data_IF_374943347373
#
_entry.id   IF_374943347373
#
_cell.length_a   1.000
_cell.length_b   1.000
_cell.length_c   1.000
_cell.angle_alpha   90.00
_cell.angle_beta   90.00
_cell.angle_gamma   90.00
#
_symmetry.space_group_name_H-M   'P 1'
#
loop_
_entity.id
_entity.type
_entity.pdbx_description
1 polymer ?
#
# COMPACT_ATOMS: atom_id res chain seq x y z
N UNK A 1 2.32 -15.56 -6.71
CA UNK A 1 1.52 -14.48 -7.86
C UNK A 1 0.62 -13.53 -7.47
N UNK A 2 1.15 -12.38 -7.57
CA UNK A 2 0.20 -11.08 -7.17
C UNK A 2 0.01 -10.36 -8.38
N UNK A 3 -1.26 -10.44 -8.80
CA UNK A 3 -1.88 -9.89 -9.72
C UNK A 3 -1.55 -8.27 -9.89
N UNK A 4 -0.93 -7.32 -10.95
CA UNK A 4 -1.28 -6.22 -11.08
C UNK A 4 -2.35 -5.33 -10.40
N UNK A 5 -2.66 -4.77 -9.91
CA UNK A 5 -3.34 -3.50 -9.68
C UNK A 5 -4.27 -3.55 -10.97
N UNK A 6 -5.39 -3.89 -11.60
CA UNK A 6 -6.35 -3.83 -12.67
C UNK A 6 -6.30 -2.03 -12.24
N UNK A 7 -6.19 -0.65 -12.71
CA UNK A 7 -6.91 0.39 -12.53
C UNK A 7 -8.17 -0.30 -12.84
N UNK A 8 -9.42 -0.22 -10.97
CA UNK A 8 -10.51 -0.21 -11.08
C UNK A 8 -11.42 1.05 -11.91
N UNK A 9 -11.87 0.99 -12.91
CA UNK A 9 -12.66 1.97 -13.64
C UNK A 9 -13.21 3.07 -12.93
N UNK A 10 -12.71 4.21 -12.50
CA UNK A 10 -13.97 5.26 -11.91
C UNK A 10 -15.26 5.08 -11.98
N UNK A 11 -16.03 5.04 -13.21
CA UNK A 11 -17.14 5.01 -13.84
C UNK A 11 -17.11 3.39 -14.04
N UNK A 12 -18.09 2.59 -13.34
CA UNK A 12 -18.33 1.43 -13.89
C UNK A 12 -19.65 1.36 -14.58
N UNK A 13 -20.35 1.95 -14.61
CA UNK A 13 -21.72 1.85 -15.35
C UNK A 13 -22.25 3.35 -15.93
N UNK A 14 -23.02 2.79 -16.99
CA UNK A 14 -23.22 4.58 -17.71
C UNK A 14 -24.77 5.00 -16.72
N UNK A 15 -25.81 4.47 -16.56
CA UNK A 15 -26.34 5.02 -15.58
C UNK A 15 -25.85 6.03 -14.55
N UNK A 16 -24.55 5.74 -13.96
CA UNK A 16 -23.51 6.26 -12.95
C UNK A 16 -23.94 7.68 -13.38
N UNK A 17 -23.15 7.86 -14.74
CA UNK A 17 -22.94 8.95 -15.36
C UNK A 17 -23.90 9.77 -15.88
N UNK A 18 -25.15 9.28 -16.17
CA UNK A 18 -26.30 10.16 -16.35
C UNK A 18 -27.25 10.21 -15.15
N UNK A 19 -27.15 9.59 -14.14
CA UNK A 19 -27.88 10.09 -12.88
C UNK A 19 -27.39 10.91 -12.00
N UNK A 20 -26.10 11.09 -12.36
CA UNK A 20 -25.03 12.17 -11.37
C UNK A 20 -24.75 13.76 -12.52
N UNK A 21 -25.48 13.37 -13.52
CA UNK A 21 -25.21 14.74 -14.70
C UNK A 21 -23.93 14.90 -15.11
N UNK A 22 -23.59 14.12 -15.31
CA UNK A 22 -21.72 14.34 -14.90
C UNK A 22 -21.70 14.63 -17.06
N UNK A 23 -20.26 15.18 -16.57
CA UNK A 23 -20.09 16.21 -18.36
C UNK A 23 -19.35 14.99 -19.20
N UNK A 24 -19.95 14.69 -20.31
CA UNK A 24 -18.80 13.52 -20.97
C UNK A 24 -19.00 14.24 -22.07
N UNK A 25 -17.76 13.40 -22.46
CA UNK A 25 -16.93 14.19 -23.77
C UNK A 25 -17.38 12.55 -25.10
N UNK A 26 -16.98 13.59 -26.36
CA UNK A 26 -17.68 12.44 -27.78
C UNK A 26 -17.02 13.57 -28.55
N UNK A 27 -16.36 12.52 -29.77
CA UNK A 27 -15.88 13.30 -31.16
C UNK A 27 -16.90 14.27 -31.32
N UNK A 28 -16.67 15.22 -31.90
CA UNK A 28 -17.89 16.71 -32.39
C UNK A 28 -18.18 15.98 -34.09
N UNK A 29 -17.37 15.37 -34.98
CA UNK A 29 -17.96 14.78 -36.20
C UNK A 29 -18.55 13.88 -35.93
N UNK A 30 -18.85 13.08 -34.88
CA UNK A 30 -19.37 11.70 -34.67
C UNK A 30 -20.55 11.73 -34.64
N UNK A 31 -21.32 10.52 -35.14
CA UNK A 31 -22.59 9.99 -34.28
C UNK A 31 -22.84 9.85 -32.80
N UNK A 32 -21.75 9.61 -32.45
CA UNK A 32 -22.03 9.51 -30.61
C UNK A 32 -22.47 10.45 -30.41
N UNK A 33 -22.18 11.88 -30.45
CA UNK A 33 -22.75 12.94 -29.34
C UNK A 33 -24.23 12.63 -29.62
N UNK A 34 -24.61 12.51 -30.85
CA UNK A 34 -26.57 12.76 -31.05
C UNK A 34 -26.88 11.35 -30.65
N UNK A 35 -26.04 9.95 -29.90
CA UNK A 35 -26.50 9.16 -30.03
C UNK A 35 -26.80 9.17 -28.17
N UNK A 36 -25.64 9.81 -27.62
CA UNK A 36 -25.75 10.25 -26.46
C UNK A 36 -26.73 11.02 -25.92
N UNK A 37 -27.27 11.76 -26.66
CA UNK A 37 -28.41 12.79 -26.18
C UNK A 37 -29.66 12.15 -26.58
N UNK A 38 -30.03 11.63 -27.80
CA UNK A 38 -31.26 11.20 -28.72
C UNK A 38 -31.47 9.77 -27.93
N UNK A 39 -30.48 8.80 -27.67
CA UNK A 39 -30.66 7.59 -27.15
C UNK A 39 -30.54 7.12 -26.01
N UNK A 40 -29.06 7.28 -25.55
CA UNK A 40 -29.00 7.34 -23.95
C UNK A 40 -29.29 8.46 -22.90
N UNK A 41 -29.73 9.36 -23.48
CA UNK A 41 -31.01 10.37 -23.15
C UNK A 41 -30.13 11.46 -22.05
N UNK A 42 -28.14 11.81 -22.08
CA UNK A 42 -28.10 12.48 -21.50
C UNK A 42 -27.88 13.76 -22.12
N UNK A 43 -27.95 14.84 -20.71
CA UNK A 43 -28.34 16.21 -20.88
C UNK A 43 -27.67 16.90 -21.86
N UNK A 44 -28.17 17.54 -22.76
CA UNK A 44 -27.67 18.05 -23.99
C UNK A 44 -25.98 18.79 -24.03
N UNK A 45 -26.28 19.88 -22.47
CA UNK A 45 -25.21 21.19 -21.57
C UNK A 45 -24.23 19.76 -21.44
N UNK A 46 -24.69 19.00 -20.98
CA UNK A 46 -23.08 17.80 -20.29
C UNK A 46 -22.73 17.07 -21.56
N UNK A 47 -22.85 17.01 -22.71
CA UNK A 47 -21.94 16.44 -23.76
C UNK A 47 -21.42 17.42 -24.54
N UNK A 48 -20.03 17.21 -24.45
CA UNK A 48 -19.02 17.70 -24.75
C UNK A 48 -18.36 17.37 -26.12
N UNK A 49 -18.61 18.16 -26.80
CA UNK A 49 -18.05 17.68 -28.95
C UNK A 49 -16.64 18.43 -28.29
N UNK A 50 -15.44 17.30 -28.76
CA UNK A 50 -14.21 17.42 -28.80
C UNK A 50 -13.63 17.05 -30.44
N UNK A 51 -13.04 18.29 -30.82
CA UNK A 51 -12.51 18.18 -32.63
C UNK A 51 -10.99 17.46 -32.41
N UNK A 52 -10.03 17.06 -31.39
CA UNK A 52 -9.16 16.59 -31.70
C UNK A 52 -8.70 15.49 -29.99
N UNK A 53 -7.97 14.14 -30.76
CA UNK A 53 -8.29 13.31 -29.99
C UNK A 53 -6.87 14.12 -28.27
N UNK A 54 -6.03 15.20 -28.65
CA UNK A 54 -5.35 15.59 -28.18
C UNK A 54 -5.95 16.37 -27.03
N UNK A 55 -7.04 17.01 -27.43
CA UNK A 55 -7.71 17.45 -26.25
C UNK A 55 -8.21 16.88 -24.92
N UNK A 56 -8.66 15.53 -24.96
CA UNK A 56 -9.29 14.99 -24.00
C UNK A 56 -8.41 14.79 -22.62
N UNK A 57 -7.05 14.46 -22.81
CA UNK A 57 -5.97 14.99 -21.36
C UNK A 57 -6.51 16.19 -20.53
N UNK A 58 -6.33 17.29 -21.29
CA UNK A 58 -6.69 18.70 -20.18
C UNK A 58 -8.14 18.79 -20.42
N UNK A 59 -9.06 18.20 -20.75
CA UNK A 59 -10.55 18.41 -20.41
C UNK A 59 -10.84 17.10 -18.95
N UNK A 60 -10.03 15.85 -19.15
CA UNK A 60 -10.28 15.15 -18.18
C UNK A 60 -9.28 15.85 -16.70
N UNK A 61 -8.13 16.74 -17.29
CA UNK A 61 -7.23 17.04 -16.12
C UNK A 61 -8.41 18.37 -15.10
N UNK A 62 -8.58 19.37 -16.27
CA UNK A 62 -9.54 20.42 -15.70
C UNK A 62 -10.67 19.85 -15.11
N UNK A 63 -11.22 18.47 -15.04
CA UNK A 63 -12.52 17.75 -14.72
C UNK A 63 -13.65 18.27 -15.38
N UNK A 64 -13.10 18.87 -16.75
CA UNK A 64 -14.49 19.59 -17.97
C UNK A 64 -15.43 18.14 -17.93
N UNK A 65 -14.98 16.97 -18.21
CA UNK A 65 -15.45 16.09 -18.20
C UNK A 65 -15.23 14.91 -17.31
N UNK A 66 -15.97 14.14 -17.09
CA UNK A 66 -15.37 12.74 -16.49
C UNK A 66 -15.81 11.00 -16.80
N UNK A 67 -15.81 10.80 -18.29
CA UNK A 67 -15.47 9.95 -18.92
C UNK A 67 -16.02 10.75 -20.83
N UNK A 68 -15.29 9.54 -21.82
CA UNK A 68 -15.00 10.03 -22.91
C UNK A 68 -15.86 9.08 -23.95
N UNK A 69 -16.63 8.75 -24.71
CA UNK A 69 -16.93 8.02 -25.50
C UNK A 69 -16.39 7.78 -26.84
N UNK A 70 -15.84 6.66 -27.73
CA UNK A 70 -15.06 6.32 -28.60
C UNK A 70 -15.94 5.38 -29.31
N UNK A 71 -15.82 5.44 -31.09
CA UNK A 71 -15.99 4.19 -31.39
C UNK A 71 -14.33 3.58 -30.55
N UNK A 72 -14.89 2.10 -31.04
CA UNK A 72 -13.86 1.01 -30.60
C UNK A 72 -12.13 1.48 -31.29
N UNK A 73 -12.16 1.43 -32.10
CA UNK A 73 -10.61 1.74 -32.98
C UNK A 73 -10.11 3.27 -32.27
N UNK A 74 -11.20 4.11 -32.26
CA UNK A 74 -10.84 5.75 -31.64
C UNK A 74 -10.30 5.34 -30.39
N UNK A 75 -10.81 4.70 -29.55
CA UNK A 75 -10.56 4.42 -27.81
C UNK A 75 -8.97 3.50 -27.68
N UNK A 76 -8.71 2.67 -28.48
CA UNK A 76 -7.70 1.57 -28.81
C UNK A 76 -6.38 2.72 -28.90
N UNK A 77 -6.59 3.88 -29.98
CA UNK A 77 -5.56 4.74 -30.69
C UNK A 77 -5.46 5.69 -29.58
N UNK A 78 -6.46 6.14 -28.51
CA UNK A 78 -6.39 6.98 -27.53
C UNK A 78 -5.80 6.73 -26.52
N UNK A 79 -5.84 5.16 -26.09
CA UNK A 79 -5.26 4.39 -25.14
C UNK A 79 -3.84 4.31 -25.27
N UNK A 80 -3.36 3.60 -26.59
CA UNK A 80 -1.94 3.58 -27.28
C UNK A 80 -1.33 4.61 -27.12
N UNK A 81 -1.67 6.25 -27.39
CA UNK A 81 -1.11 7.17 -27.31
C UNK A 81 -0.93 7.91 -25.87
N UNK A 82 -2.02 7.96 -24.74
CA UNK A 82 -2.25 8.13 -23.55
C UNK A 82 -2.06 6.70 -22.82
N UNK A 83 -1.12 6.08 -22.39
CA UNK A 83 -0.65 5.05 -22.21
C UNK A 83 -1.08 5.09 -20.65
N UNK A 84 -1.33 5.93 -19.43
CA UNK A 84 -1.23 5.75 -17.99
C UNK A 84 -2.65 6.72 -17.47
N UNK A 85 -3.51 6.16 -16.86
CA UNK A 85 -4.36 7.09 -16.08
C UNK A 85 -5.73 7.11 -16.94
N UNK A 86 -5.77 6.06 -18.27
CA UNK A 86 -7.23 6.12 -18.76
C UNK A 86 -7.28 4.57 -18.97
N UNK A 87 -8.53 4.36 -18.52
CA UNK A 87 -9.20 2.41 -19.18
C UNK A 87 -10.05 2.58 -19.49
N UNK A 88 -11.11 1.66 -20.39
CA UNK A 88 -11.91 1.39 -21.01
C UNK A 88 -12.64 1.17 -19.83
N UNK A 89 -14.25 1.51 -19.75
CA UNK A 89 -14.79 1.39 -18.65
C UNK A 89 -16.68 1.08 -19.52
N UNK A 90 -17.20 -0.16 -18.66
CA UNK A 90 -18.65 0.09 -18.83
C UNK A 90 -18.47 -0.92 -20.08
N UNK A 91 -19.88 -1.76 -20.07
CA UNK A 91 -20.61 -2.36 -22.00
C UNK A 91 -20.01 -1.74 -23.00
N UNK A 92 -19.83 -2.32 -24.32
CA UNK A 92 -19.41 -1.70 -25.47
C UNK A 92 -20.55 -1.50 -25.72
N UNK A 93 -21.09 -0.68 -26.58
CA UNK A 93 -22.27 -0.57 -27.77
C UNK A 93 -21.60 -0.96 -28.51
N UNK A 94 -21.98 -2.11 -29.50
CA UNK A 94 -22.63 -2.31 -30.57
C UNK A 94 -23.23 -1.36 -31.68
N UNK A 95 -22.92 -0.72 -32.16
CA UNK A 95 -23.59 0.37 -32.92
C UNK A 95 -23.58 0.32 -34.66
N UNK A 96 -22.25 -0.43 -35.05
CA UNK A 96 -22.24 -0.52 -36.39
C UNK A 96 -20.86 -1.29 -36.48
N UNK A 97 -20.48 -0.49 -37.88
CA UNK A 97 -18.90 -0.80 -38.04
C UNK A 97 -18.17 -0.56 -39.34
N UNK A 98 -17.44 -0.19 -40.01
CA UNK A 98 -16.72 0.36 -40.82
C UNK A 98 -16.99 -0.39 -41.95
N UNK A 99 -17.49 0.11 -43.20
CA UNK A 99 -17.22 -0.16 -44.94
C UNK A 99 -16.61 0.72 -45.57
N UNK A 100 -16.50 -0.25 -46.36
CA UNK A 100 -15.88 0.56 -47.92
C UNK A 100 -17.56 0.99 -48.90
N UNK A 101 -17.61 2.30 -49.51
CA UNK A 101 -18.91 2.73 -50.17
C UNK A 101 -18.63 2.65 -51.99
N UNK A 102 -19.27 2.03 -52.73
CA UNK A 102 -19.34 1.74 -54.15
C UNK A 102 -20.74 2.60 -54.83
N UNK A 103 -20.82 2.64 -56.45
CA UNK A 103 -21.87 3.35 -56.67
C UNK A 103 -22.61 1.71 -56.66
N UNK A 104 -23.81 1.52 -56.88
CA UNK A 104 -24.85 0.66 -56.52
C UNK A 104 -24.30 0.05 -58.34
N UNK A 105 -24.50 -1.41 -58.07
CA UNK A 105 -23.87 -2.18 -59.55
C UNK A 105 -22.64 -2.22 -59.60
N UNK A 106 -21.56 -1.45 -59.45
CA UNK A 106 -20.25 -1.69 -59.46
C UNK A 106 -19.36 -3.11 -58.43
N UNK A 107 -18.83 -3.73 -59.91
CA UNK A 107 -17.97 -4.89 -59.90
C UNK A 107 -17.27 -4.99 -58.25
N UNK A 108 -16.63 -4.13 -58.09
CA UNK A 108 -15.59 -3.49 -57.19
C UNK A 108 -15.72 -3.18 -55.69
N UNK A 109 -17.48 -3.75 -55.64
CA UNK A 109 -18.09 -4.11 -54.51
C UNK A 109 -18.12 -5.34 -53.87
N UNK A 110 -18.16 -6.33 -55.12
CA UNK A 110 -18.10 -8.04 -54.79
C UNK A 110 -16.45 -8.12 -54.25
N UNK A 111 -15.60 -7.73 -55.12
CA UNK A 111 -14.14 -8.17 -55.36
C UNK A 111 -13.58 -7.29 -54.22
N UNK A 112 -13.68 -6.54 -53.51
CA UNK A 112 -13.51 -6.03 -52.16
C UNK A 112 -14.35 -6.40 -50.93
N UNK A 113 -15.38 -6.83 -51.26
CA UNK A 113 -15.74 -7.60 -49.77
C UNK A 113 -15.69 -9.53 -49.86
N UNK A 114 -14.70 -9.87 -50.90
CA UNK A 114 -13.93 -11.07 -50.99
C UNK A 114 -12.70 -10.77 -50.52
N UNK A 115 -11.79 -9.87 -50.46
CA UNK A 115 -10.93 -9.48 -50.59
C UNK A 115 -10.75 -8.65 -48.43
N UNK A 116 -11.85 -8.49 -48.28
CA UNK A 116 -11.67 -8.28 -47.19
C UNK A 116 -11.85 -9.39 -46.09
N UNK A 117 -12.92 -10.47 -47.03
CA UNK A 117 -12.98 -11.97 -46.27
C UNK A 117 -12.09 -12.48 -46.04
N UNK A 118 -11.20 -12.78 -47.04
CA UNK A 118 -9.62 -13.42 -47.43
C UNK A 118 -8.72 -12.54 -46.02
N UNK A 119 -8.44 -11.23 -46.01
CA UNK A 119 -7.56 -10.57 -45.18
C UNK A 119 -8.36 -10.53 -43.69
N UNK A 120 -9.36 -11.14 -43.35
CA UNK A 120 -9.86 -10.58 -42.41
C UNK A 120 -9.45 -12.83 -41.74
N UNK A 121 -10.19 -13.54 -42.04
CA UNK A 121 -9.31 -14.68 -42.21
C UNK A 121 -8.29 -15.11 -41.85
N UNK A 122 -7.40 -14.82 -42.77
CA UNK A 122 -5.87 -14.65 -42.12
C UNK A 122 -5.24 -14.37 -41.22
N UNK A 123 -6.18 -13.29 -40.35
CA UNK A 123 -5.47 -12.40 -39.15
C UNK A 123 -4.49 -12.13 -39.33
N UNK A 124 -4.72 -10.95 -40.82
CA UNK A 124 -3.23 -10.31 -40.91
C UNK A 124 -4.10 -8.60 -40.41
N UNK A 125 -5.33 -8.53 -40.36
CA UNK A 125 -6.00 -7.61 -39.68
C UNK A 125 -5.42 -7.06 -38.37
N UNK A 126 -5.49 -8.21 -37.32
CA UNK A 126 -4.76 -8.31 -36.21
C UNK A 126 -3.61 -8.05 -35.69
N UNK A 127 -2.83 -8.52 -36.90
CA UNK A 127 -1.11 -8.33 -36.90
C UNK A 127 -0.86 -6.63 -36.96
N UNK A 128 -1.70 -6.22 -38.22
CA UNK A 128 -1.97 -4.75 -38.85
C UNK A 128 -2.32 -4.05 -37.64
N UNK A 129 -3.03 -4.46 -36.95
CA UNK A 129 -3.93 -3.56 -35.86
C UNK A 129 -2.48 -3.17 -34.64
N UNK A 130 -2.08 -4.98 -34.08
CA UNK A 130 -0.92 -4.41 -33.34
C UNK A 130 0.17 -3.48 -33.42
N UNK A 131 0.87 -3.90 -34.84
CA UNK A 131 1.69 -3.35 -35.51
C UNK A 131 1.28 -1.73 -35.52
N UNK A 132 0.70 -0.94 -36.01
CA UNK A 132 0.32 -0.20 -35.83
C UNK A 132 -0.18 0.78 -34.62
N UNK A 133 -0.71 0.10 -33.83
CA UNK A 133 -1.05 0.41 -32.45
C UNK A 133 0.71 0.40 -31.76
N UNK A 134 1.58 -0.86 -31.57
CA UNK A 134 3.13 -0.67 -31.11
C UNK A 134 3.59 0.69 -31.63
N UNK A 135 3.39 1.24 -32.70
CA UNK A 135 3.97 2.56 -32.99
C UNK A 135 4.09 4.05 -32.62
N UNK A 136 2.81 3.42 -31.21
CA UNK A 136 2.27 4.78 -30.48
C UNK A 136 3.61 4.74 -29.10
N UNK A 137 4.04 5.81 -29.05
CA UNK A 137 4.73 5.49 -27.80
C UNK A 137 4.96 5.52 -26.44
N UNK A 138 4.85 4.38 -26.11
CA UNK A 138 4.72 3.97 -24.76
C UNK A 138 6.05 3.89 -24.31
N UNK A 139 6.84 3.75 -25.08
CA UNK A 139 8.17 3.53 -24.58
C UNK A 139 9.00 4.31 -24.29
N UNK A 140 8.67 5.91 -24.31
CA UNK A 140 9.48 6.74 -23.73
C UNK A 140 8.65 7.60 -22.10
N UNK A 141 7.90 7.27 -21.62
CA UNK A 141 8.00 7.59 -20.10
C UNK A 141 8.97 6.48 -19.10
N UNK A 142 10.08 5.89 -19.88
CA UNK A 142 10.94 4.95 -18.75
C UNK A 142 11.83 5.97 -19.20
N UNK A 143 12.45 7.32 -20.37
CA UNK A 143 13.84 7.70 -19.93
C UNK A 143 13.40 9.26 -19.30
N UNK A 144 12.29 9.63 -18.78
CA UNK A 144 12.26 10.80 -18.27
C UNK A 144 11.78 10.70 -16.77
N UNK A 145 11.75 9.31 -16.43
CA UNK A 145 10.91 8.41 -15.23
C UNK A 145 11.98 7.51 -15.34
N UNK A 146 13.18 7.67 -15.18
CA UNK A 146 14.23 6.54 -14.64
C UNK A 146 13.69 6.04 -13.36
N UNK A 147 12.98 6.40 -12.56
CA UNK A 147 12.88 6.28 -11.34
C UNK A 147 11.14 5.52 -11.39
N UNK A 148 10.33 5.61 -12.16
CA UNK A 148 9.29 4.75 -12.02
C UNK A 148 9.13 3.74 -12.94
N UNK A 149 9.54 2.70 -13.43
CA UNK A 149 9.98 1.49 -14.05
C UNK A 149 10.63 0.40 -13.42
N UNK A 150 10.88 0.33 -12.27
CA UNK A 150 11.28 -1.10 -11.84
C UNK A 150 9.74 -1.62 -11.79
N UNK A 151 9.62 -3.14 -11.88
CA UNK A 151 8.29 -3.40 -11.92
C UNK A 151 7.52 -3.38 -10.69
N UNK A 152 6.16 -3.48 -10.62
CA UNK A 152 5.35 -3.42 -9.52
C UNK A 152 6.05 -4.25 -8.21
N UNK A 153 7.57 -3.45 -7.80
CA UNK A 153 7.59 -4.21 -6.32
C UNK A 153 7.32 -3.65 -5.77
N UNK A 154 6.47 -3.83 -4.69
CA UNK A 154 6.13 -3.69 -3.85
C UNK A 154 7.49 -3.24 -3.02
N UNK A 155 7.90 -2.24 -2.48
CA UNK A 155 9.10 -1.81 -2.01
C UNK A 155 8.53 -1.89 -0.35
N UNK A 156 9.28 -1.85 0.13
CA UNK A 156 9.62 -2.23 1.74
C UNK A 156 8.56 -1.44 2.36
N UNK A 157 7.75 -0.25 1.94
CA UNK A 157 6.86 0.89 2.33
C UNK A 157 5.37 0.15 2.85
N UNK A 158 4.50 -1.13 1.97
CA UNK A 158 3.36 -1.54 2.47
C UNK A 158 3.74 -3.34 3.32
N UNK A 159 5.32 -3.31 3.36
CA UNK A 159 5.31 -4.10 4.26
C UNK A 159 6.17 -3.44 6.07
N UNK A 160 5.84 -2.12 6.19
CA UNK A 160 6.38 -1.22 6.78
C UNK A 160 6.32 -1.85 8.35
N UNK A 161 4.74 -2.02 8.53
CA UNK A 161 3.81 -2.57 9.42
C UNK A 161 4.51 -3.68 10.16
N UNK A 162 5.14 -4.63 8.88
CA UNK A 162 5.04 -5.87 9.64
C UNK A 162 6.29 -6.08 9.81
N UNK A 163 7.31 -5.31 9.89
CA UNK A 163 8.36 -5.03 10.47
C UNK A 163 8.50 -4.00 11.66
N UNK A 164 7.91 -3.21 12.05
CA UNK A 164 7.36 -3.11 13.22
C UNK A 164 7.04 -3.52 14.31
N UNK A 165 5.73 -4.59 13.59
CA UNK A 165 5.44 -5.73 14.59
C UNK A 165 6.59 -6.65 15.11
N UNK A 166 7.43 -6.75 14.68
CA UNK A 166 8.22 -7.97 14.22
C UNK A 166 9.26 -7.24 15.23
N UNK A 167 9.56 -6.15 15.30
CA UNK A 167 10.68 -5.35 15.92
C UNK A 167 9.98 -5.21 17.02
N UNK A 168 8.87 -4.84 17.52
CA UNK A 168 8.23 -4.96 18.65
C UNK A 168 8.40 -6.41 19.43
N UNK A 169 8.16 -7.20 19.33
CA UNK A 169 8.21 -8.44 19.85
C UNK A 169 9.69 -8.75 19.79
N UNK A 170 10.59 -8.61 18.93
CA UNK A 170 11.84 -9.22 19.30
C UNK A 170 12.86 -8.12 20.53
N UNK A 171 12.13 -6.69 20.42
CA UNK A 171 12.66 -5.62 21.58
C UNK A 171 12.36 -6.01 22.95
N UNK A 172 11.07 -6.98 23.02
CA UNK A 172 10.30 -7.23 24.06
C UNK A 172 10.56 -8.34 25.13
N UNK A 173 11.07 -9.45 23.75
CA UNK A 173 11.63 -10.69 24.41
C UNK A 173 13.38 -10.40 24.88
N UNK A 174 13.81 -9.31 24.15
CA UNK A 174 15.24 -8.84 24.53
C UNK A 174 14.92 -8.34 26.11
N UNK A 175 14.11 -6.93 26.06
CA UNK A 175 13.95 -6.36 27.45
C UNK A 175 13.44 -7.23 27.99
N UNK A 176 13.12 -8.81 28.11
CA UNK A 176 12.54 -9.34 29.26
C UNK A 176 14.04 -10.35 29.27
N UNK A 177 14.78 -10.80 28.44
CA UNK A 177 15.84 -11.54 28.70
C UNK A 177 17.15 -10.78 29.51
N UNK A 178 17.44 -9.40 29.43
CA UNK A 178 17.95 -8.28 30.01
C UNK A 178 17.51 -8.54 31.68
N UNK A 179 16.22 -8.27 31.80
CA UNK A 179 15.56 -7.99 33.61
C UNK A 179 15.86 -9.71 34.17
N UNK A 180 15.53 -10.51 33.07
CA UNK A 180 16.13 -12.21 33.75
C UNK A 180 17.72 -12.11 34.24
N UNK A 181 18.27 -11.98 33.52
CA UNK A 181 19.67 -11.71 33.59
C UNK A 181 19.98 -11.00 34.80
N UNK A 182 19.55 -9.29 34.76
CA UNK A 182 19.71 -8.21 35.58
C UNK A 182 19.07 -9.04 37.29
N UNK A 183 18.08 -9.89 37.37
CA UNK A 183 17.64 -10.41 38.57
C UNK A 183 18.43 -11.47 38.86
N UNK A 184 19.13 -12.31 38.20
CA UNK A 184 19.52 -13.46 38.56
C UNK A 184 20.82 -12.79 39.31
N UNK A 185 21.38 -12.06 38.57
CA UNK A 185 22.80 -11.64 39.02
C UNK A 185 23.10 -10.95 40.33
N UNK A 186 21.66 -9.95 40.43
CA UNK A 186 21.28 -9.73 41.82
C UNK A 186 20.88 -10.30 42.63
N UNK A 187 20.42 -11.38 42.68
CA UNK A 187 20.02 -12.59 43.47
C UNK A 187 21.22 -13.12 43.95
N UNK A 188 21.76 -13.40 43.08
CA UNK A 188 23.62 -14.43 43.34
C UNK A 188 24.11 -13.48 44.25
N UNK A 189 24.33 -12.17 44.16
CA UNK A 189 25.19 -11.11 44.66
C UNK A 189 24.12 -11.25 46.03
N UNK A 190 22.90 -10.73 46.23
CA UNK A 190 22.32 -10.75 47.62
C UNK A 190 22.15 -11.65 48.35
N UNK A 191 22.54 -13.40 47.57
CA UNK A 191 22.21 -14.45 48.40
C UNK A 191 23.80 -14.51 48.89
N UNK A 192 25.11 -14.13 48.11
CA UNK A 192 26.33 -14.30 48.50
C UNK A 192 26.99 -13.25 49.42
N UNK A 193 26.41 -11.72 49.54
CA UNK A 193 26.13 -10.63 50.95
C UNK A 193 25.18 -11.82 51.51
N UNK A 194 24.22 -11.79 51.84
CA UNK A 194 23.65 -12.54 52.79
C UNK A 194 23.79 -13.88 53.61
N UNK A 195 24.57 -14.41 53.06
CA UNK A 195 25.88 -15.65 53.55
C UNK A 195 26.89 -15.08 53.81
N UNK A 196 27.35 -14.16 53.07
CA UNK A 196 28.30 -12.91 53.79
C UNK A 196 28.11 -12.84 55.68
N UNK A 197 26.48 -12.08 55.47
CA UNK A 197 26.60 -11.49 56.45
C UNK A 197 25.65 -12.73 57.77
N UNK A 198 25.37 -13.45 57.31
CA UNK A 198 25.00 -14.70 58.34
C UNK A 198 26.06 -15.64 58.63
N UNK A 199 27.50 -15.95 58.03
CA UNK A 199 28.57 -16.27 58.70
C UNK A 199 29.43 -15.35 59.25
N UNK A 200 29.38 -13.71 59.20
CA UNK A 200 29.58 -13.21 59.99
C UNK A 200 28.72 -12.74 61.52
N UNK A 201 27.55 -12.83 61.13
CA UNK A 201 26.86 -13.06 62.36
C UNK A 201 27.15 -14.41 63.31
N UNK A 202 27.34 -15.19 62.75
CA UNK A 202 27.55 -16.38 63.64
C UNK A 202 29.01 -16.38 63.91
N UNK A 203 30.31 -15.85 63.38
CA UNK A 203 31.46 -15.36 64.09
C UNK A 203 31.41 -14.50 65.05
N UNK A 204 30.43 -13.35 65.02
CA UNK A 204 30.25 -12.70 66.14
C UNK A 204 29.52 -13.34 67.13
N UNK A 205 28.72 -14.17 67.15
CA UNK A 205 27.65 -14.95 68.17
C UNK A 205 28.99 -15.68 68.78
N UNK A 206 29.59 -16.69 67.89
CA UNK A 206 30.87 -17.03 68.67
C UNK A 206 31.84 -16.19 69.52
N UNK A 207 32.48 -15.73 68.86
CA UNK A 207 32.96 -14.60 69.36
C UNK A 207 32.98 -14.11 70.86
N UNK A 208 31.71 -14.02 71.05
CA UNK A 208 30.90 -12.94 72.04
C UNK A 208 30.99 -14.34 73.31
N UNK A 209 30.46 -15.19 72.84
CA UNK A 209 30.38 -16.65 73.82
C UNK A 209 31.56 -17.17 74.79
N UNK A 210 32.96 -17.31 73.69
CA UNK A 210 34.19 -17.29 74.31
C UNK A 210 34.76 -16.49 75.10
N UNK A 211 34.52 -15.23 75.15
CA UNK A 211 34.61 -14.11 76.43
C UNK A 211 34.77 -13.91 77.39
N UNK A 212 33.52 -14.62 77.43
CA UNK A 212 32.47 -14.47 79.18
C UNK A 212 32.81 -15.82 79.88
N UNK A 213 33.28 -16.52 79.42
CA UNK A 213 33.00 -18.21 80.23
C UNK A 213 34.19 -18.67 81.21
N UNK A 214 35.18 -17.75 81.55
CA UNK A 214 36.54 -18.62 82.43
C UNK A 214 36.59 -17.40 83.19
N UNK A 215 36.02 -17.58 84.88
CA UNK A 215 36.89 -17.13 86.14
C UNK A 215 35.61 -17.25 87.10
N UNK A 216 35.58 -18.81 87.54
CA UNK A 216 35.16 -18.95 88.91
C UNK A 216 36.08 -19.92 89.78
N UNK A 217 36.73 -19.75 90.42
CA UNK A 217 36.96 -20.10 92.00
C UNK A 217 37.95 -19.34 93.34
N UNK A 218 37.30 -20.04 94.45
CA UNK A 218 37.15 -19.01 95.66
C UNK A 218 38.55 -18.19 96.18
N UNK A 219 38.18 -17.10 97.02
CA UNK A 219 38.27 -17.19 98.05
C UNK A 219 38.26 -15.35 98.70
N UNK A 220 37.27 -15.74 99.60
CA UNK A 220 37.49 -14.79 100.77
C UNK A 220 37.88 -13.09 101.05
N UNK A 221 37.26 -12.34 101.16
CA UNK A 221 37.54 -10.73 101.98
C UNK A 221 36.34 -9.62 102.00
N UNK A 222 35.77 -9.65 102.87
CA UNK A 222 35.66 -8.39 103.05
C UNK A 222 34.72 -7.06 102.41
N UNK A 223 33.46 -7.24 102.56
CA UNK A 223 32.78 -6.35 102.72
C UNK A 223 33.38 -4.50 103.02
N UNK A 224 32.96 -3.70 102.09
CA UNK A 224 32.88 -2.76 102.19
C UNK A 224 31.91 -2.00 101.81
N UNK A 225 30.67 -1.56 102.32
CA UNK A 225 29.31 -0.65 101.57
C UNK A 225 30.09 0.48 101.29
N UNK A 226 29.73 1.28 99.64
CA UNK A 226 29.83 2.80 99.88
C UNK A 226 28.37 2.86 98.79
N UNK A 227 27.35 3.37 99.40
CA UNK A 227 26.30 3.83 98.59
C UNK A 227 26.60 4.68 97.95
N UNK A 228 26.18 5.18 96.89
CA UNK A 228 26.31 6.26 96.48
C UNK A 228 25.00 7.47 97.09
N UNK A 229 25.76 9.02 97.27
CA UNK A 229 24.20 9.86 97.85
C UNK A 229 24.19 10.30 96.78
N UNK A 230 22.38 10.38 96.60
CA UNK A 230 21.82 11.76 96.67
C UNK A 230 20.74 11.42 97.02
N UNK A 231 20.48 12.41 98.19
CA UNK A 231 19.01 13.70 97.99
C UNK A 231 18.75 14.52 99.02
N UNK A 232 18.46 15.39 99.12
CA UNK A 232 18.25 16.61 100.10
C UNK A 232 19.22 17.24 101.54
N UNK A 233 18.82 18.58 101.35
CA UNK A 233 18.21 19.50 100.82
C UNK A 233 18.52 20.81 100.40
#
# INVERSE_FOLDING_TARGET
>A
MMTVPRLEPSVKEIDFLRNSNAAVGCNGNSFICRYLISVLNFNPNNVKPVNSIDEYPRLFDNGKIRAAFFVAPHAKVFLAKYCNGYIVSGPSFKLGGFGFVFQKGSPLAIDISEAILKVSQSGHVDTLEQNMLHHSNCTLSLASSQEAADDIRLGPGPFSGLFFILGCILGFAFIVAVIRLARTRWTSVRDAVSVSMVVIRECCARFGTTCFGVRHELNSGLAIDVTSGEIRK
#
